data_IF_416997711812
#
_entry.id   IF_416997711812
#
_cell.length_a   1.000
_cell.length_b   1.000
_cell.length_c   1.000
_cell.angle_alpha   90.00
_cell.angle_beta   90.00
_cell.angle_gamma   90.00
#
_symmetry.space_group_name_H-M   'P 1'
#
loop_
_entity.id
_entity.type
_entity.pdbx_description
1 polymer ?
#
# COMPACT_ATOMS: atom_id res chain seq x y z
N UNK A 1 -22.02 -18.97 -1.24
CA UNK A 1 -22.49 -17.50 -1.47
C UNK A 1 -20.32 -17.19 -1.81
N UNK A 2 -20.33 -16.72 -2.64
CA UNK A 2 -18.31 -16.42 -3.16
C UNK A 2 -18.53 -15.30 -2.57
N UNK A 3 -17.22 -14.91 -1.66
CA UNK A 3 -16.57 -13.91 -1.28
C UNK A 3 -16.67 -12.55 -1.96
N UNK A 4 -16.82 -12.61 -2.83
CA UNK A 4 -17.57 -11.33 -3.86
C UNK A 4 -18.83 -10.70 -3.27
N UNK A 5 -19.83 -11.33 -2.97
CA UNK A 5 -21.00 -10.36 -2.32
C UNK A 5 -20.85 -9.83 -1.24
N UNK A 6 -19.63 -10.00 -0.01
CA UNK A 6 -19.83 -9.74 1.26
C UNK A 6 -19.25 -8.88 1.08
N UNK A 7 -17.97 -8.26 0.40
CA UNK A 7 -17.14 -7.29 0.26
C UNK A 7 -17.42 -6.22 -0.52
N UNK A 8 -18.64 -6.86 -1.15
CA UNK A 8 -19.30 -5.54 -2.26
C UNK A 8 -20.24 -4.81 -1.27
N UNK A 9 -20.92 -5.38 -0.61
CA UNK A 9 -21.96 -4.81 0.16
C UNK A 9 -21.66 -4.19 1.66
N UNK A 10 -20.15 -4.77 2.24
CA UNK A 10 -19.61 -3.86 3.21
C UNK A 10 -18.81 -2.49 2.72
N UNK A 11 -18.80 -2.50 1.19
CA UNK A 11 -18.40 -1.02 1.10
C UNK A 11 -19.64 -0.22 -0.32
N UNK A 12 -20.81 -0.02 -0.38
CA UNK A 12 -21.42 0.16 -1.39
C UNK A 12 -22.53 0.91 -0.03
N UNK A 13 -22.53 0.56 1.25
CA UNK A 13 -23.71 1.36 2.40
C UNK A 13 -25.19 0.93 2.44
N UNK A 14 -25.22 -0.40 1.01
CA UNK A 14 -26.54 -1.03 0.98
C UNK A 14 -27.39 -1.16 2.19
N UNK A 15 -28.26 -0.93 2.77
CA UNK A 15 -29.04 -1.48 3.50
C UNK A 15 -29.60 -2.70 3.27
N UNK A 16 -29.08 -4.04 2.92
CA UNK A 16 -29.02 -5.57 2.81
C UNK A 16 -30.75 -5.99 3.61
N UNK A 17 -31.46 -6.63 2.91
CA UNK A 17 -32.76 -7.00 3.14
C UNK A 17 -32.91 -8.01 3.87
N UNK A 18 -34.15 -7.79 5.74
CA UNK A 18 -34.25 -8.68 6.27
C UNK A 18 -33.88 -10.02 5.55
N UNK A 19 -32.63 -10.85 6.28
CA UNK A 19 -32.74 -12.18 6.05
C UNK A 19 -31.66 -12.74 5.22
N UNK A 20 -31.16 -11.87 4.79
CA UNK A 20 -30.06 -11.64 3.59
C UNK A 20 -28.38 -11.78 4.32
N UNK A 21 -28.39 -11.42 5.58
CA UNK A 21 -27.11 -11.55 6.49
C UNK A 21 -27.37 -13.02 7.44
N UNK A 22 -26.03 -13.62 7.59
CA UNK A 22 -26.02 -14.31 8.66
C UNK A 22 -26.72 -13.78 10.14
N UNK A 23 -27.68 -14.71 10.65
CA UNK A 23 -28.07 -14.46 12.43
C UNK A 23 -28.15 -12.94 12.83
N UNK A 24 -27.59 -12.09 12.63
CA UNK A 24 -27.04 -11.03 13.83
C UNK A 24 -27.01 -9.63 12.96
N UNK A 25 -28.28 -9.40 12.03
CA UNK A 25 -27.91 -7.50 12.15
C UNK A 25 -29.33 -6.80 12.32
N UNK A 26 -29.06 -5.78 13.14
CA UNK A 26 -29.71 -4.91 13.48
C UNK A 26 -30.96 -5.10 15.25
N UNK A 27 -31.44 -4.38 15.90
CA UNK A 27 -30.53 -3.82 17.02
C UNK A 27 -32.08 -3.80 18.10
N UNK A 28 -32.40 -4.99 18.66
CA UNK A 28 -33.10 -5.00 20.18
C UNK A 28 -32.71 -6.62 20.30
N UNK A 29 -32.16 -7.63 19.85
CA UNK A 29 -31.69 -8.92 20.03
C UNK A 29 -30.82 -9.15 20.08
N UNK A 30 -30.14 -9.39 21.41
CA UNK A 30 -28.82 -9.45 21.86
C UNK A 30 -27.82 -10.25 20.69
N UNK A 31 -26.85 -10.06 20.50
CA UNK A 31 -26.05 -11.08 19.31
C UNK A 31 -25.71 -12.24 20.56
N UNK A 32 -26.33 -12.93 20.01
CA UNK A 32 -25.76 -14.29 20.28
C UNK A 32 -25.14 -15.37 19.35
N UNK A 33 -23.70 -14.91 19.62
CA UNK A 33 -22.61 -15.88 19.12
C UNK A 33 -22.96 -17.06 19.40
N UNK A 34 -23.57 -17.78 18.40
CA UNK A 34 -24.55 -19.05 18.87
C UNK A 34 -22.96 -20.21 18.64
N UNK A 35 -22.57 -20.75 19.83
CA UNK A 35 -21.57 -21.67 19.72
C UNK A 35 -21.60 -23.15 18.86
N UNK A 36 -21.14 -22.88 17.65
CA UNK A 36 -20.60 -24.10 17.12
C UNK A 36 -19.51 -24.99 18.27
N UNK A 37 -20.41 -25.50 19.46
CA UNK A 37 -19.81 -26.19 20.17
C UNK A 37 -19.25 -25.93 21.27
N UNK A 38 -19.91 -25.78 22.14
CA UNK A 38 -20.04 -25.89 23.54
C UNK A 38 -18.63 -26.06 24.26
N UNK A 39 -18.23 -24.49 24.66
CA UNK A 39 -17.18 -24.26 25.51
C UNK A 39 -17.47 -22.98 25.87
N UNK A 40 -17.75 -22.37 26.56
CA UNK A 40 -17.95 -21.60 27.95
C UNK A 40 -17.84 -19.94 27.73
N UNK A 41 -17.90 -19.46 26.44
CA UNK A 41 -17.45 -18.62 25.76
C UNK A 41 -18.95 -17.35 26.41
N UNK A 42 -18.41 -16.05 27.31
CA UNK A 42 -18.93 -15.36 27.60
C UNK A 42 -19.69 -14.48 26.69
N UNK A 43 -20.63 -13.39 26.19
CA UNK A 43 -21.03 -12.79 25.47
C UNK A 43 -20.70 -11.82 25.02
N UNK A 44 -20.20 -11.60 23.67
CA UNK A 44 -19.03 -10.69 23.78
C UNK A 44 -17.60 -11.67 23.18
N UNK A 45 -17.29 -12.60 23.51
CA UNK A 45 -16.20 -13.33 23.32
C UNK A 45 -16.61 -14.32 21.31
N UNK A 46 -15.15 -13.51 20.50
CA UNK A 46 -15.23 -14.40 19.24
C UNK A 46 -14.10 -15.62 19.50
N UNK A 47 -15.05 -16.90 19.09
CA UNK A 47 -14.13 -17.58 18.59
C UNK A 47 -14.29 -18.61 17.25
N UNK A 48 -13.16 -18.54 16.60
CA UNK A 48 -13.02 -19.39 15.33
C UNK A 48 -12.07 -20.45 15.32
N UNK A 49 -12.49 -21.50 14.60
CA UNK A 49 -11.26 -22.71 14.23
C UNK A 49 -10.12 -22.22 13.98
N UNK A 50 -8.83 -23.08 14.03
CA UNK A 50 -7.62 -22.72 13.83
C UNK A 50 -7.44 -22.42 12.51
N UNK A 51 -7.09 -21.01 11.87
CA UNK A 51 -7.16 -20.82 10.67
C UNK A 51 -8.16 -20.78 9.91
N UNK A 52 -9.64 -20.10 10.35
CA UNK A 52 -10.63 -19.65 10.55
C UNK A 52 -9.98 -18.04 10.35
N UNK A 53 -10.83 -17.39 9.89
CA UNK A 53 -11.07 -15.69 9.39
C UNK A 53 -12.56 -15.33 9.92
N UNK A 54 -12.86 -14.45 10.35
CA UNK A 54 -14.70 -13.15 10.76
C UNK A 54 -14.06 -11.58 10.65
N UNK A 55 -15.20 -11.42 10.49
CA UNK A 55 -15.20 -9.98 10.86
C UNK A 55 -16.15 -9.12 11.60
N UNK A 56 -15.68 -8.15 12.63
CA UNK A 56 -16.44 -7.57 13.19
C UNK A 56 -16.76 -5.89 12.71
N UNK A 57 -17.75 -5.51 13.32
CA UNK A 57 -18.25 -3.88 13.18
C UNK A 57 -17.44 -3.19 14.04
N UNK A 58 -16.44 -1.95 13.89
CA UNK A 58 -15.65 -1.22 14.64
C UNK A 58 -16.42 -0.75 15.66
N UNK A 59 -17.84 -0.27 15.15
CA UNK A 59 -18.18 0.91 16.58
C UNK A 59 -18.53 -0.02 17.74
N UNK A 60 -18.83 -1.44 17.50
CA UNK A 60 -19.02 -2.26 18.84
C UNK A 60 -18.28 -2.16 19.96
N UNK A 61 -16.87 -1.99 19.53
CA UNK A 61 -15.28 -2.43 20.03
C UNK A 61 -15.02 -0.77 21.22
N UNK A 62 -16.15 0.43 20.63
CA UNK A 62 -15.79 1.63 20.67
C UNK A 62 -15.11 2.60 19.70
N UNK A 63 -14.92 2.06 18.64
CA UNK A 63 -13.83 2.50 17.64
C UNK A 63 -14.95 2.96 16.06
N UNK A 64 -16.01 3.82 16.40
CA UNK A 64 -16.59 3.73 15.50
C UNK A 64 -16.08 4.75 14.09
N UNK A 65 -15.07 5.29 14.42
CA UNK A 65 -14.05 5.95 12.54
C UNK A 65 -13.58 4.52 12.02
N UNK A 66 -13.52 3.30 12.59
CA UNK A 66 -13.02 2.65 11.97
C UNK A 66 -14.31 1.41 10.97
N UNK A 67 -14.11 1.20 10.20
CA UNK A 67 -14.70 0.05 8.74
C UNK A 67 -15.32 -0.92 9.87
N UNK A 68 -13.88 -1.63 9.19
CA UNK A 68 -13.70 -3.08 10.13
C UNK A 68 -12.89 -3.74 10.84
N UNK A 69 -12.94 -4.86 11.51
CA UNK A 69 -11.95 -5.36 12.64
C UNK A 69 -11.91 -6.67 11.80
N UNK A 70 -10.75 -7.22 11.03
CA UNK A 70 -10.73 -8.39 10.65
C UNK A 70 -9.81 -9.32 12.14
N UNK A 71 -10.46 -10.47 12.04
CA UNK A 71 -10.16 -11.57 13.06
C UNK A 71 -9.71 -12.87 12.36
N UNK A 72 -8.29 -13.71 12.57
CA UNK A 72 -8.11 -14.48 12.07
C UNK A 72 -7.44 -15.41 13.42
N UNK A 73 -7.60 -17.11 13.60
CA UNK A 73 -7.27 -17.56 14.34
C UNK A 73 -5.68 -17.96 14.07
N UNK A 74 -4.49 -17.83 14.69
CA UNK A 74 -3.95 -18.78 14.19
C UNK A 74 -3.55 -20.45 14.18
N UNK A 75 -3.44 -21.24 12.91
CA UNK A 75 -3.19 -22.38 12.84
C UNK A 75 -2.44 -23.32 14.00
N UNK A 76 -1.81 -22.30 14.61
CA UNK A 76 -0.87 -23.31 15.69
C UNK A 76 -0.64 -22.79 16.94
N UNK A 77 0.38 -21.66 17.23
CA UNK A 77 0.72 -21.01 18.96
C UNK A 77 -0.61 -20.17 18.91
N UNK A 78 -1.54 -20.37 20.06
CA UNK A 78 -2.52 -20.20 20.59
C UNK A 78 -2.84 -18.47 20.51
N UNK A 79 -3.87 -18.14 19.40
CA UNK A 79 -4.08 -16.49 19.50
C UNK A 79 -4.48 -16.23 18.34
N UNK A 80 -4.82 -14.67 17.93
CA UNK A 80 -5.63 -13.88 16.62
C UNK A 80 -4.66 -13.26 16.47
N UNK A 81 -5.19 -13.02 15.09
CA UNK A 81 -4.80 -11.69 14.01
C UNK A 81 -5.57 -11.38 14.10
N UNK A 82 -5.83 -9.92 15.13
CA UNK A 82 -6.97 -8.48 14.99
C UNK A 82 -6.51 -8.06 13.74
N UNK A 83 -7.02 -7.35 13.02
CA UNK A 83 -6.88 -6.54 11.90
C UNK A 83 -7.12 -5.46 11.73
N UNK A 84 -7.27 -4.30 12.06
CA UNK A 84 -8.35 -3.05 11.91
C UNK A 84 -8.18 -2.30 10.71
N UNK A 85 -8.92 -1.58 9.77
CA UNK A 85 -9.15 -1.47 8.61
C UNK A 85 -9.05 -0.03 8.86
N UNK A 86 -8.34 1.19 8.52
CA UNK A 86 -8.39 2.67 9.07
C UNK A 86 -8.67 2.95 6.91
N UNK A 87 -9.73 4.00 7.14
CA UNK A 87 -9.88 4.36 5.47
C UNK A 87 -8.86 5.46 5.12
N UNK A 88 -8.47 5.25 4.22
CA UNK A 88 -7.57 6.21 3.26
C UNK A 88 -7.47 7.05 2.53
N UNK A 89 -8.03 8.06 2.85
CA UNK A 89 -8.14 9.20 1.92
C UNK A 89 -7.16 9.62 0.58
N UNK A 90 -7.69 8.99 -0.28
CA UNK A 90 -6.15 8.62 -1.45
C UNK A 90 -6.49 9.70 -2.28
N UNK A 91 -7.91 9.82 -2.48
CA UNK A 91 -7.89 11.14 -2.99
C UNK A 91 -7.76 12.75 -2.78
N UNK A 92 -7.51 13.01 -1.58
CA UNK A 92 -6.99 14.17 -0.90
C UNK A 92 -5.34 14.64 -0.95
N UNK A 93 -5.20 13.15 -0.97
CA UNK A 93 -3.53 13.13 -1.08
C UNK A 93 -2.68 13.32 -2.39
N UNK A 94 -3.48 13.52 -3.25
CA UNK A 94 -3.63 13.65 -5.23
C UNK A 94 -3.07 15.08 -4.70
N UNK A 95 -2.68 15.99 -5.96
CA UNK A 95 -2.53 17.12 -5.62
C UNK A 95 -3.96 17.40 -6.07
N UNK A 96 -4.33 18.59 -5.36
CA UNK A 96 -5.84 19.44 -5.14
C UNK A 96 -6.30 20.10 -6.56
N UNK A 97 -5.29 20.53 -7.50
CA UNK A 97 -5.64 21.20 -8.66
C UNK A 97 -5.71 20.12 -9.85
N UNK A 98 -6.05 18.71 -9.54
CA UNK A 98 -6.62 17.55 -10.40
C UNK A 98 -7.87 17.08 -10.31
N UNK A 99 -8.49 16.67 -11.77
CA UNK A 99 -9.68 16.42 -11.29
C UNK A 99 -10.01 15.10 -10.92
N UNK A 100 -11.12 14.36 -11.02
CA UNK A 100 -10.93 12.88 -10.06
C UNK A 100 -10.53 11.79 -10.86
N UNK A 101 -10.63 11.90 -12.26
CA UNK A 101 -9.90 10.64 -13.23
C UNK A 101 -8.41 11.09 -13.04
N UNK A 102 -7.60 12.33 -12.82
CA UNK A 102 -6.53 12.25 -12.42
C UNK A 102 -5.76 12.18 -11.74
N UNK A 103 -6.83 12.22 -10.60
CA UNK A 103 -6.53 11.93 -9.39
C UNK A 103 -6.43 10.47 -8.99
N UNK A 104 -6.85 9.74 -10.09
CA UNK A 104 -7.63 8.23 -9.92
C UNK A 104 -5.92 7.97 -10.31
N UNK A 105 -5.85 8.21 -11.41
CA UNK A 105 -4.49 7.98 -12.35
C UNK A 105 -2.82 8.08 -11.60
N UNK A 106 -2.88 9.29 -10.95
CA UNK A 106 -2.06 9.91 -10.29
C UNK A 106 -1.72 8.81 -9.00
N UNK A 107 -2.99 7.91 -7.97
CA UNK A 107 -2.54 7.44 -7.38
C UNK A 107 -2.20 5.94 -7.65
N UNK A 108 -2.90 5.69 -8.83
CA UNK A 108 -2.37 4.55 -9.45
C UNK A 108 -0.82 4.33 -9.86
N UNK A 109 -0.53 5.73 -10.48
CA UNK A 109 0.88 6.01 -10.79
C UNK A 109 1.88 5.53 -9.54
N UNK A 110 1.23 5.71 -8.06
CA UNK A 110 2.02 6.14 -7.17
C UNK A 110 1.98 5.04 -6.04
N UNK A 111 0.70 4.30 -6.17
CA UNK A 111 0.70 3.27 -5.22
C UNK A 111 1.58 2.35 -4.73
N UNK A 112 2.66 2.01 -5.60
CA UNK A 112 3.93 1.08 -4.71
C UNK A 112 4.62 2.00 -3.53
N UNK A 113 4.71 3.11 -3.94
CA UNK A 113 5.55 4.47 -3.40
C UNK A 113 4.31 4.28 -1.87
N UNK A 114 3.19 4.85 -2.13
CA UNK A 114 2.33 4.82 -1.10
C UNK A 114 2.08 3.87 0.14
N UNK A 115 2.25 2.36 -0.69
CA UNK A 115 2.13 1.10 -0.29
C UNK A 115 3.49 0.93 1.43
N UNK A 116 4.83 1.24 0.33
CA UNK A 116 6.05 1.35 1.34
C UNK A 116 5.80 2.42 2.43
N UNK A 117 5.56 3.87 2.20
CA UNK A 117 5.10 4.35 2.89
C UNK A 117 4.01 4.38 4.27
N UNK A 118 3.05 3.81 3.78
CA UNK A 118 2.42 2.92 4.57
C UNK A 118 2.83 1.67 5.71
N UNK A 119 3.71 1.02 4.98
CA UNK A 119 4.10 0.31 5.72
C UNK A 119 5.24 0.15 6.79
N UNK A 120 6.36 1.06 6.28
CA UNK A 120 7.55 1.57 6.75
C UNK A 120 6.88 2.72 7.98
N UNK A 121 6.09 3.70 7.92
CA UNK A 121 5.37 4.79 9.05
C UNK A 121 4.64 3.59 9.79
N UNK A 122 4.00 2.84 9.19
CA UNK A 122 2.59 2.22 10.05
C UNK A 122 2.64 0.89 10.71
N UNK A 123 3.52 0.04 9.48
CA UNK A 123 3.34 -1.51 9.57
C UNK A 123 2.35 -1.74 8.74
N UNK A 124 1.33 -0.79 7.59
CA UNK A 124 0.26 -1.19 7.11
C UNK A 124 0.19 -1.48 5.65
N UNK A 125 -0.79 -2.22 5.62
CA UNK A 125 -1.19 -2.38 3.88
C UNK A 125 -2.34 -1.83 3.73
N UNK A 126 -2.13 -1.12 2.39
CA UNK A 126 -3.40 -1.02 1.24
C UNK A 126 -4.18 -1.82 0.94
N UNK A 127 -5.17 -1.76 1.11
CA UNK A 127 -6.20 -2.41 0.49
C UNK A 127 -7.74 -2.08 -0.11
N UNK A 128 -7.87 -3.24 -1.10
CA UNK A 128 -9.51 -2.32 -1.19
C UNK A 128 -9.29 -2.05 -2.61
N UNK A 129 -8.41 -1.80 -3.26
CA UNK A 129 -7.77 -1.43 -4.73
C UNK A 129 -8.43 -2.20 -5.42
N UNK A 130 -8.47 -3.36 -5.30
CA UNK A 130 -8.97 -4.31 -6.16
C UNK A 130 -10.13 -5.13 -6.57
N UNK A 131 -11.27 -4.11 -5.90
CA UNK A 131 -12.61 -4.65 -5.40
C UNK A 131 -13.63 -4.21 -6.57
N UNK A 132 -13.50 -3.13 -7.18
CA UNK A 132 -14.71 -2.33 -8.05
C UNK A 132 -13.92 -1.94 -9.56
N UNK A 133 -14.89 -1.90 -10.72
CA UNK A 133 -14.71 -1.88 -11.76
C UNK A 133 -14.47 -0.25 -11.93
N UNK A 134 -15.12 0.68 -11.17
CA UNK A 134 -14.82 2.70 -11.21
C UNK A 134 -13.64 3.06 -10.35
N UNK A 135 -13.18 3.31 -10.85
CA UNK A 135 -11.85 4.03 -10.37
C UNK A 135 -11.81 4.87 -9.62
N UNK A 136 -12.70 6.04 -9.84
CA UNK A 136 -13.05 6.76 -8.54
C UNK A 136 -13.57 6.07 -7.09
N UNK A 137 -14.55 5.08 -7.49
CA UNK A 137 -15.17 4.51 -6.74
C UNK A 137 -13.90 3.48 -5.45
N UNK A 138 -13.47 2.90 -6.38
CA UNK A 138 -12.16 2.39 -5.79
C UNK A 138 -10.87 2.91 -5.32
N UNK A 139 -10.60 4.02 -5.45
CA UNK A 139 -10.11 4.99 -4.82
C UNK A 139 -9.92 5.18 -3.90
N UNK A 140 -11.77 5.73 -3.70
CA UNK A 140 -12.20 6.56 -2.82
C UNK A 140 -12.47 5.72 -1.37
N UNK A 141 -12.24 4.23 -1.43
CA UNK A 141 -12.89 2.97 -0.43
C UNK A 141 -11.41 2.76 -0.30
N UNK A 142 -10.66 3.19 -0.47
CA UNK A 142 -9.04 2.30 -0.02
C UNK A 142 -8.69 2.50 1.56
N UNK A 143 -8.69 1.27 2.12
CA UNK A 143 -8.30 1.81 3.06
C UNK A 143 -6.82 0.78 3.84
N UNK A 144 -6.38 1.16 4.94
CA UNK A 144 -4.92 0.50 5.11
C UNK A 144 -5.02 -0.20 6.37
N UNK A 145 -4.61 -1.62 6.61
CA UNK A 145 -4.99 -2.77 6.92
C UNK A 145 -3.54 -3.11 8.18
N UNK A 146 -3.71 -2.89 9.65
CA UNK A 146 -2.68 -3.02 10.32
C UNK A 146 -2.76 -4.03 11.00
N UNK A 147 -1.96 -5.39 10.89
CA UNK A 147 -2.24 -6.58 11.91
C UNK A 147 -1.25 -6.59 13.15
N UNK A 148 -2.23 -6.86 14.23
CA UNK A 148 -1.29 -7.03 15.53
C UNK A 148 -2.32 -8.35 15.63
N UNK A 149 -1.31 -8.56 17.02
CA UNK A 149 -1.67 -10.07 17.62
C UNK A 149 -2.26 -9.86 19.07
N UNK A 150 -3.19 -10.75 19.24
CA UNK A 150 -3.73 -11.12 20.66
C UNK A 150 -3.87 -12.47 20.98
N UNK A 151 -3.46 -12.62 22.19
CA UNK A 151 -3.46 -13.91 22.96
C UNK A 151 -5.31 -14.38 22.97
N UNK A 152 -4.86 -15.49 22.55
CA UNK A 152 -6.33 -16.38 23.08
C UNK A 152 -6.53 -16.21 24.87
N UNK A 153 -7.50 -16.46 24.68
CA UNK A 153 -8.38 -16.80 25.95
C UNK A 153 -8.26 -18.15 26.63
N UNK A 154 -8.21 -18.90 27.71
CA UNK A 154 -8.00 -20.28 28.49
C UNK A 154 -8.71 -21.18 27.19
N UNK A 155 -10.04 -21.29 27.19
CA UNK A 155 -11.00 -21.79 26.43
C UNK A 155 -11.18 -21.45 25.49
N UNK A 156 -9.86 -20.72 24.00
CA UNK A 156 -9.50 -20.46 23.21
C UNK A 156 -10.07 -19.72 21.80
N UNK A 157 -10.93 -18.68 22.73
CA UNK A 157 -12.12 -17.29 22.30
C UNK A 157 -10.97 -16.52 22.55
N UNK A 158 -11.40 -15.01 22.12
CA UNK A 158 -11.13 -13.86 22.62
C UNK A 158 -12.00 -12.57 22.64
N UNK A 159 -11.56 -12.30 23.92
CA UNK A 159 -12.85 -11.39 24.19
C UNK A 159 -13.05 -10.22 23.69
N UNK A 160 -13.75 -9.15 23.13
CA UNK A 160 -13.91 -8.02 22.60
C UNK A 160 -12.93 -6.61 23.52
N UNK A 161 -12.88 -7.06 24.72
CA UNK A 161 -11.37 -6.20 24.94
C UNK A 161 -10.50 -6.28 25.04
N UNK A 162 -9.79 -7.63 24.81
CA UNK A 162 -8.71 -7.93 24.31
C UNK A 162 -8.62 -7.60 22.99
N UNK A 163 -9.47 -7.49 21.93
CA UNK A 163 -9.49 -7.13 20.71
C UNK A 163 -9.46 -6.10 20.79
N UNK A 164 -10.38 -4.70 21.56
CA UNK A 164 -9.94 -3.19 21.73
C UNK A 164 -8.87 -2.75 22.02
N UNK A 165 -8.36 -3.65 23.25
CA UNK A 165 -6.68 -3.27 23.70
C UNK A 165 -5.39 -3.81 22.33
N UNK A 166 -6.11 -4.53 21.57
CA UNK A 166 -5.12 -4.55 20.53
C UNK A 166 -5.14 -3.68 19.90
N UNK A 167 -6.45 -3.24 19.27
CA UNK A 167 -6.72 -1.97 18.61
C UNK A 167 -6.00 -0.93 18.91
N UNK A 168 -5.97 -0.52 20.02
CA UNK A 168 -5.76 0.23 21.08
C UNK A 168 -4.16 0.47 21.00
N UNK A 169 -3.65 -0.73 21.15
CA UNK A 169 -1.93 -0.55 20.71
C UNK A 169 -1.69 -0.78 19.35
N UNK A 170 -2.17 -1.18 18.36
CA UNK A 170 -1.77 -0.77 16.82
C UNK A 170 -1.51 0.47 16.46
N UNK A 171 -1.31 0.89 15.46
CA UNK A 171 -1.10 2.09 15.28
C UNK A 171 -2.42 2.74 14.46
N UNK A 172 -3.36 2.05 14.19
CA UNK A 172 -4.61 2.06 13.67
C UNK A 172 -5.02 3.59 14.30
N UNK A 173 -4.90 4.18 15.52
CA UNK A 173 -5.49 4.91 16.55
C UNK A 173 -4.32 6.66 15.76
N UNK A 174 -3.67 6.17 15.58
CA UNK A 174 -2.68 6.95 15.41
C UNK A 174 -2.63 7.60 13.71
N UNK A 175 -3.40 6.34 12.88
CA UNK A 175 -3.44 6.60 11.43
C UNK A 175 -4.36 7.77 11.38
N UNK A 176 -5.43 7.43 12.29
CA UNK A 176 -6.77 8.10 12.17
C UNK A 176 -6.75 9.67 12.63
N UNK A 177 -5.90 9.92 13.60
CA UNK A 177 -5.29 10.99 13.86
C UNK A 177 -4.25 11.71 12.69
N UNK A 178 -3.85 11.21 11.99
CA UNK A 178 -2.89 11.70 11.13
C UNK A 178 -3.63 11.76 9.85
N UNK A 179 -4.60 10.82 9.81
CA UNK A 179 -5.52 11.06 8.22
C UNK A 179 -6.20 12.11 8.25
N UNK A 180 -6.74 12.74 9.29
CA UNK A 180 -7.67 14.08 9.47
C UNK A 180 -6.33 15.30 9.13
N UNK A 181 -6.72 15.62 8.18
CA UNK A 181 -5.95 17.04 7.27
C UNK A 181 -6.99 18.08 8.07
N UNK A 182 -7.87 17.88 8.83
CA UNK A 182 -9.27 19.33 8.86
C UNK A 182 -8.47 19.82 10.38
N UNK A 183 -8.37 19.30 11.69
CA UNK A 183 -8.70 19.01 12.63
C UNK A 183 -8.31 19.38 14.16
N UNK A 184 -7.74 18.14 14.52
CA UNK A 184 -6.56 17.59 15.44
C UNK A 184 -5.50 17.20 15.30
N UNK A 185 -5.36 17.05 14.08
CA UNK A 185 -3.80 16.17 13.84
C UNK A 185 -2.62 16.39 14.34
N UNK A 186 -1.92 15.61 14.80
CA UNK A 186 -0.55 15.95 15.05
C UNK A 186 0.59 15.96 14.03
N UNK A 187 0.67 15.26 12.75
CA UNK A 187 0.88 15.57 11.49
C UNK A 187 -0.04 15.19 10.71
N UNK A 188 0.12 15.96 9.49
CA UNK A 188 -0.46 15.66 8.21
C UNK A 188 -0.58 15.14 7.52
N UNK A 189 -1.21 13.69 7.54
CA UNK A 189 -0.45 12.53 6.63
C UNK A 189 -0.13 12.68 5.00
N UNK A 190 -1.26 13.71 4.41
CA UNK A 190 -1.27 13.99 2.93
C UNK A 190 0.03 14.41 2.53
N UNK A 191 0.75 15.70 3.52
CA UNK A 191 1.63 16.21 2.92
C UNK A 191 2.83 15.85 3.79
N UNK A 192 2.63 14.89 4.39
CA UNK A 192 3.64 13.62 4.56
C UNK A 192 4.26 12.73 3.00
N UNK A 193 3.15 12.05 3.19
CA UNK A 193 3.36 11.51 1.54
C UNK A 193 3.41 12.04 0.68
N UNK A 194 3.03 13.52 -0.15
CA UNK A 194 3.46 13.85 -1.09
C UNK A 194 5.33 14.63 -0.89
N UNK A 195 5.31 14.49 0.37
CA UNK A 195 7.01 15.02 0.82
C UNK A 195 7.62 13.66 0.58
N UNK A 196 7.22 12.53 0.56
CA UNK A 196 8.08 11.54 0.76
C UNK A 196 8.02 11.07 -1.34
N UNK A 197 7.00 10.99 -1.73
CA UNK A 197 6.87 11.05 -3.07
C UNK A 197 8.03 12.07 -3.81
N UNK A 198 7.72 12.92 -3.67
CA UNK A 198 8.89 14.56 -3.92
C UNK A 198 10.13 13.64 -3.97
N UNK A 199 10.55 13.28 -3.14
CA UNK A 199 12.37 12.59 -2.45
C UNK A 199 12.38 11.10 -3.59
N UNK A 200 11.08 10.55 -4.09
CA UNK A 200 11.49 9.90 -4.51
C UNK A 200 11.23 9.53 -6.16
N UNK A 201 12.47 8.60 -6.77
CA UNK A 201 12.28 8.66 -8.08
C UNK A 201 11.21 6.97 -8.39
N UNK A 202 10.08 7.84 -9.14
CA UNK A 202 8.86 6.60 -9.33
C UNK A 202 8.70 6.09 -10.72
N UNK A 203 8.74 5.32 -11.12
CA UNK A 203 8.83 4.40 -12.49
C UNK A 203 7.39 3.36 -12.70
N UNK A 204 6.51 3.13 -13.00
CA UNK A 204 5.89 2.37 -13.56
C UNK A 204 6.22 0.85 -14.28
N UNK A 205 5.52 -0.09 -14.07
CA UNK A 205 6.07 -1.07 -14.86
C UNK A 205 5.86 -1.38 -16.53
N UNK A 206 7.23 -1.40 -16.88
CA UNK A 206 6.62 -2.07 -18.18
C UNK A 206 7.26 -3.76 -18.56
N UNK A 207 6.35 -4.53 -18.98
CA UNK A 207 6.51 -5.39 -19.40
C UNK A 207 7.40 -5.39 -20.77
N UNK A 208 8.37 -5.79 -20.14
CA UNK A 208 9.73 -6.39 -21.06
C UNK A 208 10.14 -5.35 -22.11
N UNK A 209 10.38 -4.25 -21.98
CA UNK A 209 11.55 -2.96 -22.96
C UNK A 209 12.72 -3.73 -23.41
N UNK A 210 12.80 -3.63 -24.84
CA UNK A 210 13.95 -4.55 -25.22
C UNK A 210 15.11 -3.71 -25.27
N UNK A 211 16.40 -4.11 -24.79
CA UNK A 211 17.59 -3.21 -24.96
C UNK A 211 17.85 -2.49 -26.38
N UNK A 212 17.61 -2.62 -27.42
CA UNK A 212 17.18 -1.65 -28.71
C UNK A 212 16.16 -1.32 -28.67
N UNK A 213 15.19 -1.19 -27.85
CA UNK A 213 14.25 0.10 -27.94
C UNK A 213 14.79 1.66 -26.95
N UNK A 214 15.52 0.62 -25.57
CA UNK A 214 16.34 1.61 -24.74
C UNK A 214 17.29 2.48 -25.51
N UNK A 215 18.19 2.02 -25.92
CA UNK A 215 19.05 2.64 -27.00
C UNK A 215 18.79 3.79 -27.92
N UNK A 216 17.42 3.19 -28.17
CA UNK A 216 16.54 4.02 -29.48
C UNK A 216 16.14 5.06 -29.02
N UNK A 217 16.11 5.13 -27.73
CA UNK A 217 14.72 6.16 -26.85
C UNK A 217 15.96 6.98 -26.71
N UNK A 218 17.37 6.64 -25.76
CA UNK A 218 18.13 7.21 -25.29
C UNK A 218 19.21 7.86 -26.41
N UNK A 219 19.08 7.13 -27.35
CA UNK A 219 19.83 8.19 -29.11
C UNK A 219 18.97 9.30 -28.91
N UNK A 220 17.60 9.15 -29.03
CA UNK A 220 16.24 10.11 -29.68
C UNK A 220 16.28 10.57 -29.07
N UNK A 221 16.65 10.66 -27.39
CA UNK A 221 16.47 12.41 -26.38
C UNK A 221 17.43 12.77 -26.68
N UNK A 222 18.95 11.87 -26.78
CA UNK A 222 20.34 12.82 -26.76
C UNK A 222 20.25 13.73 -25.16
N UNK A 223 20.48 13.87 -24.41
CA UNK A 223 20.20 14.02 -23.37
C UNK A 223 19.52 15.93 -23.13
N UNK A 224 19.08 15.99 -24.36
CA UNK A 224 17.91 16.88 -24.96
C UNK A 224 16.27 17.22 -24.29
N UNK A 225 15.96 16.29 -24.03
CA UNK A 225 14.49 16.00 -23.37
C UNK A 225 15.16 14.90 -22.46
N UNK A 226 14.24 14.65 -21.08
CA UNK A 226 13.59 13.53 -20.62
C UNK A 226 13.87 12.32 -21.21
N UNK A 227 13.99 10.86 -20.84
CA UNK A 227 13.49 9.92 -21.04
C UNK A 227 12.15 9.62 -20.34
N UNK A 228 10.96 8.66 -21.16
CA UNK A 228 9.52 8.11 -20.59
C UNK A 228 10.20 7.46 -18.76
N UNK A 229 9.02 7.81 -17.99
CA UNK A 229 9.68 6.99 -16.40
C UNK A 229 9.74 5.34 -16.82
N UNK A 230 9.11 5.19 -17.79
CA UNK A 230 8.94 3.11 -18.40
C UNK A 230 10.59 2.87 -18.51
N UNK A 231 11.33 3.53 -19.51
CA UNK A 231 12.64 3.69 -20.28
C UNK A 231 13.39 4.14 -18.71
N UNK A 232 13.25 4.75 -17.88
CA UNK A 232 14.10 4.82 -16.71
C UNK A 232 14.25 3.61 -16.18
N UNK A 233 12.65 3.02 -15.74
CA UNK A 233 13.08 1.22 -14.89
C UNK A 233 13.67 0.55 -15.64
N UNK A 234 13.43 0.48 -17.35
CA UNK A 234 14.15 -0.51 -17.65
C UNK A 234 15.53 -0.44 -18.33
N UNK A 235 16.47 0.78 -17.91
CA UNK A 235 17.78 1.13 -17.84
C UNK A 235 17.97 0.69 -16.63
N UNK A 236 16.99 1.13 -15.26
CA UNK A 236 17.46 0.50 -13.81
C UNK A 236 18.25 -0.98 -13.82
N UNK A 237 16.97 -1.72 -14.08
CA UNK A 237 16.85 -3.35 -14.14
C UNK A 237 18.01 -3.50 -15.53
N UNK A 238 18.53 -2.83 -16.49
CA UNK A 238 19.72 -3.75 -17.01
C UNK A 238 20.87 -3.11 -16.76
N UNK A 239 21.11 -2.06 -15.82
CA UNK A 239 22.24 -1.58 -15.21
C UNK A 239 22.31 -2.90 -13.75
N UNK A 240 21.39 -2.66 -13.17
CA UNK A 240 21.44 -3.88 -11.94
C UNK A 240 21.93 -5.34 -12.41
N UNK A 241 21.44 -6.14 -13.73
CA UNK A 241 21.78 -7.08 -14.41
C UNK A 241 23.23 -6.69 -14.41
N UNK A 242 23.83 -5.76 -15.16
CA UNK A 242 25.58 -5.50 -15.34
C UNK A 242 26.32 -5.48 -14.23
N UNK A 243 25.88 -4.97 -12.79
CA UNK A 243 26.43 -5.12 -11.83
C UNK A 243 26.02 -6.45 -11.34
N UNK A 244 25.11 -7.35 -10.87
CA UNK A 244 25.00 -8.19 -10.54
C UNK A 244 25.72 -9.40 -11.61
N UNK A 245 26.20 -9.32 -13.00
CA UNK A 245 26.46 -10.16 -13.79
C UNK A 245 28.42 -9.77 -13.55
N UNK A 246 28.62 -8.71 -12.46
CA UNK A 246 30.33 -8.60 -12.77
C UNK A 246 30.58 -7.84 -13.88
N UNK A 247 29.30 -7.63 -14.82
CA UNK A 247 30.28 -6.58 -16.10
C UNK A 247 30.42 -5.28 -15.39
N UNK A 248 30.33 -4.50 -14.73
CA UNK A 248 30.77 -3.45 -13.87
C UNK A 248 30.83 -3.63 -12.67
N UNK A 249 32.50 -3.55 -12.30
CA UNK A 249 32.82 -4.15 -10.67
C UNK A 249 32.44 -2.73 -9.80
N UNK A 250 31.45 -2.53 -9.44
CA UNK A 250 31.18 -1.63 -8.47
C UNK A 250 31.56 -2.26 -7.02
N UNK A 251 32.28 -1.48 -6.08
CA UNK A 251 32.70 -1.82 -4.50
C UNK A 251 31.78 -2.22 -3.47
N UNK A 252 30.35 -1.09 -3.80
CA UNK A 252 29.11 -0.82 -3.19
C UNK A 252 28.06 -1.37 -3.75
N UNK A 253 26.72 -1.98 -2.97
CA UNK A 253 25.61 -2.44 -3.71
C UNK A 253 25.00 -1.86 -3.97
N UNK A 254 24.48 -2.21 -5.03
CA UNK A 254 23.10 -0.84 -6.17
C UNK A 254 21.89 -1.59 -5.34
N UNK A 255 21.47 -1.45 -3.62
CA UNK A 255 20.19 -1.61 -3.61
C UNK A 255 18.75 -0.47 -4.41
N UNK A 256 19.54 0.81 -4.26
CA UNK A 256 18.45 1.57 -4.98
C UNK A 256 18.11 1.47 -6.33
N UNK A 257 18.86 1.15 -7.04
CA UNK A 257 18.78 0.36 -8.85
C UNK A 257 17.98 -0.43 -8.25
N UNK A 258 18.05 -1.86 -8.05
CA UNK A 258 17.14 -2.58 -7.58
C UNK A 258 15.23 -1.91 -7.43
N UNK A 259 15.40 -1.47 -6.19
CA UNK A 259 14.17 -1.02 -5.66
C UNK A 259 13.64 -0.29 -6.54
N UNK A 260 14.31 0.89 -7.36
CA UNK A 260 13.88 1.45 -8.69
C UNK A 260 13.04 0.70 -9.74
N UNK A 261 14.15 -0.90 -9.91
CA UNK A 261 14.22 -1.49 -11.36
C UNK A 261 13.01 -2.70 -10.95
N UNK A 262 12.91 -3.36 -9.48
CA UNK A 262 11.89 -3.85 -9.05
C UNK A 262 10.97 -3.81 -8.52
N UNK A 263 10.75 -2.49 -7.47
CA UNK A 263 9.99 -2.04 -7.00
C UNK A 263 9.61 -0.93 -7.56
N UNK A 264 10.00 -0.39 -8.63
CA UNK A 264 9.03 0.60 -8.90
C UNK A 264 9.47 2.75 -8.82
N UNK A 265 10.24 2.18 -7.70
CA UNK A 265 10.75 3.62 -6.59
C UNK A 265 12.00 3.39 -5.79
N UNK A 266 12.62 4.46 -6.19
CA UNK A 266 13.81 4.67 -5.04
C UNK A 266 13.96 6.04 -4.45
N UNK A 267 14.74 5.81 -3.60
CA UNK A 267 15.43 7.27 -3.38
C UNK A 267 16.36 8.20 -4.09
N UNK A 268 16.05 9.40 -4.21
CA UNK A 268 16.64 10.16 -5.48
C UNK A 268 17.91 10.20 -5.23
N UNK A 269 18.44 10.84 -3.72
CA UNK A 269 19.76 10.39 -3.79
C UNK A 269 20.58 9.80 -3.46
N UNK A 270 20.17 8.71 -2.99
CA UNK A 270 20.71 7.55 -3.00
C UNK A 270 21.20 6.38 -4.08
N UNK A 271 20.02 6.57 -5.61
CA UNK A 271 19.86 6.09 -6.57
C UNK A 271 21.06 7.06 -7.70
N UNK A 272 21.24 8.30 -7.04
CA UNK A 272 22.21 8.83 -7.89
C UNK A 272 23.43 8.94 -7.18
N UNK A 273 23.67 8.35 -5.91
CA UNK A 273 24.79 7.91 -5.52
C UNK A 273 25.14 6.07 -5.98
N UNK A 274 24.24 5.48 -6.35
CA UNK A 274 24.47 4.32 -7.15
C UNK A 274 24.74 4.40 -8.00
N UNK A 275 23.89 5.16 -8.93
CA UNK A 275 24.47 5.39 -10.72
C UNK A 275 25.61 6.15 -10.33
N UNK A 276 26.29 7.07 -9.78
CA UNK A 276 27.87 7.91 -9.84
C UNK A 276 28.61 6.71 -9.38
N UNK A 277 28.38 5.69 -8.50
CA UNK A 277 29.77 4.69 -8.41
C UNK A 277 29.88 3.66 -9.92
N UNK A 278 28.75 3.36 -10.62
CA UNK A 278 28.75 2.50 -11.81
C UNK A 278 28.99 3.86 -13.02
N UNK A 279 28.86 5.14 -12.67
CA UNK A 279 29.73 6.06 -13.54
C UNK A 279 31.31 6.00 -13.53
N UNK A 280 31.89 6.07 -12.77
CA UNK A 280 33.27 6.10 -12.07
C UNK A 280 33.87 4.85 -12.74
N UNK A 281 33.20 3.97 -12.94
CA UNK A 281 33.77 2.10 -13.19
C UNK A 281 33.37 2.00 -14.76
N UNK A 282 32.19 2.07 -15.38
CA UNK A 282 31.73 2.28 -16.44
C UNK A 282 32.42 2.97 -17.69
N UNK A 283 33.09 2.19 -18.72
CA UNK A 283 33.55 2.92 -19.75
C UNK A 283 33.19 2.96 -20.81
N UNK A 284 31.78 1.95 -20.79
CA UNK A 284 31.10 1.53 -22.01
C UNK A 284 29.99 2.71 -22.78
N UNK A 285 30.56 3.35 -23.83
CA UNK A 285 29.36 4.39 -24.48
C UNK A 285 27.96 4.07 -24.44
N UNK A 286 27.31 3.52 -24.47
CA UNK A 286 26.30 2.53 -24.27
C UNK A 286 25.56 3.16 -22.77
N UNK A 287 26.18 2.27 -21.97
CA UNK A 287 25.99 2.66 -20.94
C UNK A 287 26.08 3.48 -19.91
N UNK A 288 27.07 4.27 -20.54
CA UNK A 288 27.50 6.27 -19.80
C UNK A 288 25.96 6.86 -20.28
N UNK A 289 26.19 6.37 -22.00
CA UNK A 289 24.38 7.67 -21.86
C UNK A 289 23.42 6.64 -21.68
N UNK A 290 23.14 5.92 -20.87
CA UNK A 290 22.31 5.52 -20.38
C UNK A 290 22.04 6.12 -18.60
N UNK A 291 23.36 6.39 -18.26
CA UNK A 291 23.52 6.83 -17.14
C UNK A 291 23.20 8.38 -17.00
N UNK A 292 24.09 8.87 -18.06
CA UNK A 292 23.52 10.60 -18.25
C UNK A 292 21.85 10.82 -18.50
N UNK A 293 21.24 9.64 -18.95
CA UNK A 293 20.05 9.92 -18.76
C UNK A 293 19.02 9.44 -17.83
N UNK A 294 19.62 9.05 -17.10
CA UNK A 294 18.92 8.88 -15.60
C UNK A 294 19.03 9.58 -14.57
N UNK A 295 20.48 10.82 -14.64
CA UNK A 295 20.70 11.22 -14.20
C UNK A 295 19.84 12.63 -14.55
N UNK A 296 19.73 12.89 -15.66
CA UNK A 296 18.88 13.93 -16.09
C UNK A 296 16.99 13.72 -16.11
N UNK A 297 16.56 12.35 -15.85
CA UNK A 297 15.42 11.73 -15.37
C UNK A 297 14.73 12.08 -13.73
N UNK A 298 15.88 11.38 -13.16
CA UNK A 298 16.00 11.71 -11.42
C UNK A 298 15.99 13.30 -11.30
N UNK A 299 16.69 14.36 -11.97
CA UNK A 299 16.22 15.72 -11.71
C UNK A 299 15.27 16.66 -11.74
N UNK A 300 14.64 15.99 -12.93
CA UNK A 300 13.35 16.93 -14.19
C UNK A 300 12.75 15.64 -14.22
N UNK A 301 12.63 14.89 -14.61
CA UNK A 301 11.20 13.71 -14.98
C UNK A 301 10.55 12.75 -14.29
N UNK A 302 11.11 12.61 -12.98
CA UNK A 302 10.87 11.93 -11.68
C UNK A 302 9.21 13.07 -11.04
N UNK A 303 9.39 14.32 -11.76
CA UNK A 303 7.84 14.34 -11.57
C UNK A 303 7.23 14.05 -12.64
N UNK A 304 6.26 13.36 -12.11
CA UNK A 304 4.96 12.79 -12.95
C UNK A 304 4.51 14.38 -13.84
N UNK A 305 4.84 14.39 -15.13
CA UNK A 305 4.32 15.46 -15.64
C UNK A 305 3.19 16.09 -15.70
N UNK A 306 3.20 17.43 -15.01
CA UNK A 306 1.86 17.68 -14.91
C UNK A 306 0.90 18.26 -16.19
N UNK A 307 1.86 17.87 -16.89
CA UNK A 307 1.47 18.23 -18.69
C UNK A 307 1.41 16.95 -19.68
N UNK A 308 0.89 16.19 -19.10
CA UNK A 308 0.81 14.82 -20.02
C UNK A 308 -1.14 15.66 -20.45
N UNK A 309 -0.59 16.36 -22.00
CA UNK A 309 -1.54 16.94 -22.97
C UNK A 309 -2.63 15.98 -23.33
#
# INVERSE_FOLDING_TARGET
>A
MTNDNIVRKGQTGETGNKGEFGTHDRPSDTITLTPKTSRGAAAGDAFLEPGDEDYLYAGELGWDDLHSVGLRRQEGDGGYFVTPTVPVPLMDWAPSDLDEDRKVAWVDAHQEVINTFLRDRYGATLTGLNTLDDGVERVGRAGAEVMVFADEDRDGSISHQDISDAIGRSTAPLMLNEFDDGTFGTENASRLVREYIDSRAVAPSTDDMTPAEIDREVRARSGKREIRPETARAIAKRLAYEVYDGIVDVPVGTKHLDDLAYGGHADKEQLTADLRAIYEKDTRPKSRARLDMMFTWIQHGSAVSEDAR
#
